data_IF_757278158988
#
_entry.id   IF_757278158988
#
_cell.length_a   1.000
_cell.length_b   1.000
_cell.length_c   1.000
_cell.angle_alpha   90.00
_cell.angle_beta   90.00
_cell.angle_gamma   90.00
#
_symmetry.space_group_name_H-M   'P 1'
#
loop_
_entity.id
_entity.type
_entity.pdbx_description
1 polymer ?
#
# COMPACT_ATOMS: atom_id res chain seq x y z
N UNK A 1 24.03 -63.14 -38.36
CA UNK A 1 24.43 -62.50 -37.31
C UNK A 1 23.36 -60.75 -37.84
N UNK A 2 22.30 -60.86 -37.22
CA UNK A 2 21.05 -60.23 -37.66
C UNK A 2 20.78 -58.44 -37.16
N UNK A 3 20.91 -57.66 -37.99
CA UNK A 3 20.85 -56.32 -37.77
C UNK A 3 19.62 -55.97 -36.91
N UNK A 4 19.27 -56.81 -36.12
CA UNK A 4 18.03 -56.70 -35.14
C UNK A 4 18.29 -56.46 -34.23
N UNK A 5 19.49 -57.12 -33.47
CA UNK A 5 20.47 -56.67 -31.95
C UNK A 5 20.33 -55.43 -31.42
N UNK A 6 20.67 -54.23 -32.53
CA UNK A 6 21.26 -53.07 -32.69
C UNK A 6 20.29 -51.91 -32.34
N UNK A 7 19.04 -52.87 -32.45
CA UNK A 7 17.76 -51.51 -32.70
C UNK A 7 17.12 -52.32 -30.54
N UNK A 8 17.41 -53.10 -30.51
CA UNK A 8 17.04 -53.56 -28.86
C UNK A 8 17.68 -52.99 -27.67
N UNK A 9 19.22 -52.42 -28.47
CA UNK A 9 19.69 -52.06 -27.17
C UNK A 9 20.24 -50.43 -26.75
N UNK A 10 19.77 -49.55 -27.72
CA UNK A 10 19.40 -48.01 -27.57
C UNK A 10 17.85 -47.60 -27.19
N UNK A 11 16.85 -48.59 -27.17
CA UNK A 11 15.26 -48.15 -26.47
C UNK A 11 15.38 -47.96 -24.81
N UNK A 12 16.75 -48.39 -24.54
CA UNK A 12 16.52 -48.01 -22.80
C UNK A 12 17.62 -46.79 -22.30
N UNK A 13 17.65 -45.91 -22.86
CA UNK A 13 17.64 -44.60 -22.73
C UNK A 13 16.58 -43.52 -22.58
N UNK A 14 15.29 -43.76 -23.01
CA UNK A 14 14.17 -43.08 -23.17
C UNK A 14 13.25 -43.28 -21.90
N UNK A 15 13.82 -43.74 -21.11
CA UNK A 15 12.37 -43.78 -19.76
C UNK A 15 12.99 -44.22 -18.00
N UNK A 16 13.56 -42.90 -17.75
CA UNK A 16 13.75 -43.16 -16.70
C UNK A 16 12.92 -41.98 -16.33
N UNK A 17 10.99 -42.95 -15.39
CA UNK A 17 10.19 -42.15 -14.56
C UNK A 17 10.79 -41.26 -13.58
N UNK A 18 10.76 -39.93 -13.90
CA UNK A 18 9.40 -39.43 -13.36
C UNK A 18 9.64 -39.30 -11.79
N UNK A 19 9.67 -38.24 -11.14
CA UNK A 19 9.37 -37.90 -9.89
C UNK A 19 9.27 -36.06 -9.68
N UNK A 20 8.21 -35.36 -10.20
CA UNK A 20 7.85 -33.90 -9.70
C UNK A 20 8.45 -33.12 -10.59
N UNK A 21 8.15 -32.84 -11.32
CA UNK A 21 7.59 -31.60 -11.64
C UNK A 21 7.02 -31.06 -10.49
N UNK A 22 7.73 -30.90 -9.44
CA UNK A 22 7.62 -29.94 -8.51
C UNK A 22 7.78 -28.09 -9.06
N UNK A 23 6.96 -27.48 -9.91
CA UNK A 23 7.10 -26.46 -10.06
C UNK A 23 7.81 -25.39 -9.13
N UNK A 24 8.78 -24.97 -9.05
CA UNK A 24 9.78 -24.53 -7.87
C UNK A 24 9.13 -23.44 -7.78
N UNK A 25 8.06 -23.30 -6.99
CA UNK A 25 7.09 -21.66 -6.34
C UNK A 25 8.45 -21.15 -5.77
N UNK A 26 8.56 -19.90 -7.00
CA UNK A 26 9.81 -19.09 -6.40
C UNK A 26 9.77 -18.86 -5.46
N UNK A 27 10.51 -19.05 -4.57
CA UNK A 27 10.28 -18.48 -2.93
C UNK A 27 10.31 -17.69 -2.53
N UNK A 28 9.34 -16.99 -1.74
CA UNK A 28 8.79 -15.80 -1.13
C UNK A 28 10.04 -15.40 -0.65
N UNK A 29 11.07 -14.46 -0.80
CA UNK A 29 12.39 -13.63 0.32
C UNK A 29 11.45 -12.62 1.04
N UNK A 30 11.79 -12.77 2.46
CA UNK A 30 11.84 -11.50 3.16
C UNK A 30 12.54 -10.74 2.97
N UNK A 31 12.88 -9.44 2.41
CA UNK A 31 13.87 -8.34 2.35
C UNK A 31 13.59 -7.25 3.41
N UNK A 32 14.12 -6.03 3.07
CA UNK A 32 13.89 -4.77 3.81
C UNK A 32 13.62 -3.66 2.94
N UNK A 33 12.85 -2.36 2.97
CA UNK A 33 13.01 -1.69 2.25
C UNK A 33 13.83 -0.67 2.46
N UNK A 34 14.92 -0.28 2.36
CA UNK A 34 15.53 0.78 2.66
C UNK A 34 15.78 2.35 2.01
N UNK A 35 15.19 2.26 0.90
CA UNK A 35 14.44 3.96 0.38
C UNK A 35 13.71 3.94 -0.95
N UNK A 36 13.52 5.00 -0.80
CA UNK A 36 12.68 5.18 -2.14
C UNK A 36 13.32 6.18 -3.10
N UNK A 37 13.67 6.04 -4.30
CA UNK A 37 14.24 7.34 -5.08
C UNK A 37 12.98 6.95 -6.13
N UNK A 38 13.61 8.04 -7.13
CA UNK A 38 13.19 8.46 -8.37
C UNK A 38 11.94 9.54 -7.71
N UNK A 39 11.79 10.55 -7.12
CA UNK A 39 10.42 10.75 -6.09
C UNK A 39 9.73 10.05 -5.38
N UNK A 40 9.97 8.99 -4.97
CA UNK A 40 9.13 8.09 -4.30
C UNK A 40 8.80 7.13 -5.26
N UNK A 41 9.14 7.16 -6.24
CA UNK A 41 8.22 5.83 -7.71
C UNK A 41 9.61 4.44 -7.05
N UNK A 42 10.63 4.60 -7.14
CA UNK A 42 11.55 3.25 -7.19
C UNK A 42 12.13 2.83 -5.67
N UNK A 43 11.26 1.95 -5.00
CA UNK A 43 12.29 1.21 -4.04
C UNK A 43 13.43 0.47 -3.96
N UNK A 44 14.19 0.98 -3.32
CA UNK A 44 15.57 0.28 -2.89
C UNK A 44 15.41 -0.76 -1.90
N UNK A 45 15.43 -2.19 -2.20
CA UNK A 45 15.79 -3.02 -1.66
C UNK A 45 16.56 -4.40 -0.78
N UNK A 46 16.79 -4.58 0.48
CA UNK A 46 18.04 -5.38 0.68
C UNK A 46 17.14 -6.70 1.09
N UNK A 47 18.01 -7.86 0.63
CA UNK A 47 17.43 -9.18 0.81
C UNK A 47 18.72 -10.51 1.14
N UNK A 48 18.38 -11.32 2.04
CA UNK A 48 19.20 -12.52 2.16
C UNK A 48 19.59 -12.74 0.32
N UNK A 49 21.00 -13.07 0.55
CA UNK A 49 20.98 -13.66 -0.83
C UNK A 49 21.26 -13.24 -2.35
N UNK A 50 21.19 -11.79 -2.02
CA UNK A 50 20.70 -10.61 -3.13
C UNK A 50 22.29 -10.15 -3.75
N UNK A 51 22.74 -10.00 -5.23
CA UNK A 51 24.07 -9.82 -5.83
C UNK A 51 25.18 -8.75 -5.08
N UNK A 52 26.09 -8.82 -4.44
CA UNK A 52 26.86 -7.72 -4.11
C UNK A 52 25.98 -6.63 -2.74
N UNK A 53 26.85 -6.26 -2.16
CA UNK A 53 26.13 -5.62 -1.30
C UNK A 53 25.34 -4.22 -1.15
N UNK A 54 24.76 -3.84 -2.18
CA UNK A 54 24.27 -2.62 -2.95
C UNK A 54 22.64 -3.15 -2.73
N UNK A 55 22.32 -2.11 -2.55
CA UNK A 55 20.21 -1.96 -2.30
C UNK A 55 20.28 -2.00 -4.16
N UNK A 56 19.18 -3.29 -4.40
CA UNK A 56 18.57 -3.53 -5.37
C UNK A 56 17.12 -3.00 -5.58
N UNK A 57 17.40 -2.30 -7.30
CA UNK A 57 16.07 -1.03 -7.13
C UNK A 57 15.14 -2.62 -7.60
N UNK A 58 13.60 -2.38 -7.22
CA UNK A 58 12.38 -3.02 -7.13
C UNK A 58 11.18 -2.33 -7.69
N UNK A 59 10.32 -3.47 -8.51
CA UNK A 59 8.58 -2.90 -8.84
C UNK A 59 8.16 -2.77 -7.26
N UNK A 60 7.31 -2.56 -7.40
CA UNK A 60 5.90 -2.30 -6.13
C UNK A 60 4.94 -2.43 -6.85
N UNK A 61 4.02 -4.07 -6.16
CA UNK A 61 2.23 -3.85 -6.64
C UNK A 61 1.57 -3.29 -5.19
N UNK A 62 2.27 -2.19 -4.15
CA UNK A 62 1.73 -1.87 -3.44
C UNK A 62 2.21 -0.38 -3.02
N UNK A 63 1.14 0.23 -2.77
CA UNK A 63 1.76 1.81 -2.88
C UNK A 63 2.63 1.91 -1.58
N UNK A 64 3.94 2.33 -2.05
CA UNK A 64 5.27 2.29 -0.77
C UNK A 64 4.82 3.72 -0.60
N UNK A 65 5.44 4.21 0.70
CA UNK A 65 5.46 5.67 1.40
C UNK A 65 6.64 5.81 2.27
N UNK A 66 7.12 6.92 2.29
CA UNK A 66 8.32 6.95 3.83
C UNK A 66 8.07 6.14 5.15
N UNK A 67 6.67 6.22 5.50
CA UNK A 67 6.51 5.52 6.81
C UNK A 67 6.88 4.01 6.13
N UNK A 68 7.06 3.16 5.26
CA UNK A 68 7.83 1.93 5.46
C UNK A 68 9.21 1.46 5.21
N UNK A 69 9.73 2.73 5.37
CA UNK A 69 11.11 2.86 5.04
C UNK A 69 11.62 1.87 6.59
N UNK A 70 12.18 0.99 6.18
CA UNK A 70 13.32 0.36 7.13
C UNK A 70 12.48 -1.07 7.55
N UNK A 71 10.71 -1.30 7.13
CA UNK A 71 10.15 -2.49 7.11
C UNK A 71 10.45 -3.61 6.67
N UNK A 72 10.22 -5.04 6.99
CA UNK A 72 10.41 -5.83 5.86
C UNK A 72 9.05 -5.86 5.14
N UNK A 73 9.74 -6.68 3.75
CA UNK A 73 8.71 -6.77 2.95
C UNK A 73 8.67 -7.74 1.94
N UNK A 74 8.61 -8.08 1.58
CA UNK A 74 7.98 -9.53 1.15
C UNK A 74 8.00 -9.59 -0.80
N UNK A 75 9.23 -10.60 -1.07
CA UNK A 75 9.49 -10.19 -2.73
C UNK A 75 9.74 -11.11 -3.43
N UNK A 76 9.31 -10.78 -4.48
CA UNK A 76 9.40 -11.92 -5.41
C UNK A 76 9.83 -11.73 -6.60
N UNK A 77 10.34 -12.87 -7.31
CA UNK A 77 11.54 -12.22 -8.81
C UNK A 77 11.05 -12.67 -9.78
N UNK A 78 11.10 -11.56 -10.95
CA UNK A 78 10.47 -11.55 -11.97
C UNK A 78 11.55 -12.52 -12.99
N UNK A 79 11.02 -14.06 -13.38
CA UNK A 79 11.50 -15.09 -14.17
C UNK A 79 12.58 -15.41 -13.33
N UNK A 80 12.62 -15.27 -12.15
CA UNK A 80 13.50 -15.87 -10.91
C UNK A 80 14.79 -15.46 -10.85
N UNK A 81 15.02 -14.13 -11.37
CA UNK A 81 16.15 -13.28 -11.45
C UNK A 81 16.60 -12.59 -10.44
N UNK A 82 17.19 -12.34 -9.13
CA UNK A 82 17.47 -11.91 -7.98
C UNK A 82 17.60 -10.25 -8.18
N UNK A 83 18.02 -9.98 -9.59
CA UNK A 83 18.36 -8.41 -9.69
C UNK A 83 17.27 -8.03 -10.37
N UNK A 84 15.78 -8.75 -10.02
CA UNK A 84 14.82 -8.18 -10.80
C UNK A 84 13.32 -8.53 -9.74
N UNK A 85 13.93 -7.81 -8.34
CA UNK A 85 12.75 -8.25 -7.07
C UNK A 85 11.40 -7.08 -7.89
N UNK A 86 10.72 -7.11 -6.99
CA UNK A 86 8.87 -6.68 -6.80
C UNK A 86 8.58 -7.14 -5.42
N UNK A 87 8.45 -5.81 -4.55
CA UNK A 87 7.92 -5.95 -3.51
C UNK A 87 5.88 -6.14 -3.60
N UNK A 88 5.74 -7.34 -2.55
CA UNK A 88 4.15 -7.65 -3.11
C UNK A 88 3.88 -7.42 -1.60
N UNK A 89 4.27 -6.95 -0.98
CA UNK A 89 3.65 -6.73 0.54
C UNK A 89 4.66 -5.67 1.55
N UNK A 90 4.10 -5.21 2.38
CA UNK A 90 4.66 -4.59 3.77
C UNK A 90 4.64 -5.87 4.86
N UNK A 91 5.01 -6.79 5.66
CA UNK A 91 5.33 -7.31 6.37
C UNK A 91 5.03 -6.65 7.78
N UNK A 92 3.93 -6.95 8.97
CA UNK A 92 3.48 -6.52 10.10
C UNK A 92 4.30 -7.05 10.83
N UNK A 93 4.48 -6.69 12.11
CA UNK A 93 5.11 -7.02 13.42
C UNK A 93 4.43 -7.52 13.89
N UNK A 94 4.56 -8.91 14.71
CA UNK A 94 4.49 -9.60 15.72
C UNK A 94 3.43 -8.89 16.77
N UNK A 95 3.84 -7.63 17.12
CA UNK A 95 2.84 -6.58 18.12
C UNK A 95 1.55 -6.60 17.04
N UNK A 96 0.73 -6.99 17.35
CA UNK A 96 -1.04 -6.67 17.17
C UNK A 96 -1.52 -5.52 17.52
N UNK A 97 -0.63 -4.72 16.94
CA UNK A 97 -1.90 -3.37 16.85
C UNK A 97 -2.97 -3.55 16.74
N UNK A 98 -4.15 -3.24 17.47
CA UNK A 98 -5.37 -3.85 17.22
C UNK A 98 -5.47 -3.19 16.07
N UNK A 99 -6.26 -4.56 15.17
CA UNK A 99 -7.04 -4.40 14.19
C UNK A 99 -8.38 -3.29 13.56
N UNK A 100 -7.13 -1.65 13.06
CA UNK A 100 -7.73 -0.53 12.91
C UNK A 100 -9.20 -0.94 12.90
N UNK A 101 -10.13 -0.77 14.21
CA UNK A 101 -11.43 -0.52 13.73
C UNK A 101 -11.44 0.18 12.36
N UNK A 102 -13.08 -0.60 11.57
CA UNK A 102 -13.32 -0.21 10.24
C UNK A 102 -12.66 0.91 9.89
N UNK A 103 -11.40 0.91 9.02
CA UNK A 103 -10.66 2.12 8.74
C UNK A 103 -11.54 3.33 7.94
N UNK A 104 -11.37 4.65 8.76
CA UNK A 104 -12.25 5.50 8.53
C UNK A 104 -12.68 5.98 7.49
N UNK A 105 -13.99 5.24 7.39
CA UNK A 105 -14.81 5.22 5.74
C UNK A 105 -14.49 7.29 5.45
N UNK A 106 -14.00 7.73 5.19
CA UNK A 106 -13.84 9.14 4.56
C UNK A 106 -14.26 8.59 3.06
N UNK A 107 -15.29 8.58 2.96
CA UNK A 107 -16.21 8.54 1.45
C UNK A 107 -15.75 9.76 0.72
N UNK A 108 -14.44 9.85 -0.28
CA UNK A 108 -14.14 10.78 -0.97
C UNK A 108 -14.42 10.78 -2.19
N UNK A 109 -15.79 11.27 -3.19
CA UNK A 109 -15.91 11.19 -3.92
C UNK A 109 -15.45 13.12 -4.79
N UNK A 110 -14.41 12.57 -5.64
CA UNK A 110 -13.81 13.78 -6.45
C UNK A 110 -14.25 13.88 -8.09
N UNK A 111 -14.57 14.64 -8.32
CA UNK A 111 -15.23 14.12 -9.87
C UNK A 111 -14.82 15.19 -11.12
N UNK A 112 -13.27 16.29 -10.27
CA UNK A 112 -12.48 17.26 -10.59
C UNK A 112 -13.07 18.74 -10.37
N UNK A 113 -14.59 18.67 -9.99
CA UNK A 113 -15.41 19.80 -9.92
C UNK A 113 -15.72 20.08 -8.47
N UNK A 114 -15.58 18.88 -7.93
CA UNK A 114 -16.41 18.81 -6.62
C UNK A 114 -15.78 17.87 -5.78
N UNK A 115 -15.53 18.39 -4.65
CA UNK A 115 -15.25 17.52 -3.44
C UNK A 115 -16.46 16.87 -2.57
N UNK A 116 -16.76 15.78 -2.05
CA UNK A 116 -17.61 15.21 -1.15
C UNK A 116 -17.10 14.60 0.19
N UNK A 117 -17.17 14.92 1.08
CA UNK A 117 -16.16 14.24 1.99
C UNK A 117 -17.19 14.09 3.23
N UNK A 118 -17.70 12.95 3.62
CA UNK A 118 -18.38 12.42 4.55
C UNK A 118 -18.20 11.15 5.86
N UNK A 119 -19.09 11.40 6.57
CA UNK A 119 -18.71 11.09 7.92
C UNK A 119 -20.11 10.19 8.60
N UNK A 120 -20.20 8.98 9.30
CA UNK A 120 -21.81 8.80 9.53
C UNK A 120 -21.81 9.19 10.80
N UNK A 121 -21.38 9.77 12.10
CA UNK A 121 -21.00 10.50 13.42
C UNK A 121 -20.78 11.47 13.42
N UNK A 122 -19.66 12.13 12.81
CA UNK A 122 -18.96 13.57 13.01
C UNK A 122 -18.06 13.75 12.06
N UNK A 123 -18.02 14.98 11.51
CA UNK A 123 -16.41 15.48 10.36
C UNK A 123 -15.74 16.17 10.77
N UNK A 124 -14.74 16.41 11.79
CA UNK A 124 -13.90 17.75 12.34
C UNK A 124 -12.83 17.64 11.13
N UNK A 125 -12.77 18.93 11.17
CA UNK A 125 -11.66 20.24 10.20
C UNK A 125 -10.53 20.47 11.92
N UNK A 126 -9.52 19.84 11.84
CA UNK A 126 -8.91 20.52 13.01
C UNK A 126 -7.56 20.94 12.70
N UNK A 127 -7.18 22.21 13.03
CA UNK A 127 -5.61 22.61 13.26
C UNK A 127 -5.62 23.27 14.45
N UNK A 128 -4.04 22.37 14.97
CA UNK A 128 -4.17 23.11 16.74
C UNK A 128 -5.17 23.37 17.57
N UNK A 129 -5.83 24.35 18.18
CA UNK A 129 -6.51 24.87 18.65
C UNK A 129 -7.65 25.29 17.96
N UNK A 130 -8.41 25.54 16.89
CA UNK A 130 -9.43 25.48 15.71
C UNK A 130 -9.80 24.14 15.35
N UNK A 131 -11.61 24.10 15.35
CA UNK A 131 -11.78 23.19 14.72
C UNK A 131 -13.01 23.85 14.08
N UNK A 132 -13.17 22.96 13.10
CA UNK A 132 -14.52 23.09 12.45
C UNK A 132 -15.41 21.62 12.56
N UNK A 133 -16.80 21.66 13.41
CA UNK A 133 -17.39 20.39 13.36
C UNK A 133 -18.48 19.91 12.73
N UNK A 134 -18.75 18.91 11.56
CA UNK A 134 -19.91 18.75 11.64
C UNK A 134 -20.60 17.95 12.18
N UNK A 135 -21.95 17.75 12.88
CA UNK A 135 -22.46 16.47 13.58
C UNK A 135 -24.14 15.74 12.48
N UNK A 136 -23.98 14.55 13.16
CA UNK A 136 -24.93 13.85 12.39
C UNK A 136 -26.33 14.24 12.91
N UNK A 137 -26.29 15.36 13.65
CA UNK A 137 -27.79 16.13 13.99
C UNK A 137 -27.82 17.35 13.51
N UNK A 138 -27.11 17.65 12.22
CA UNK A 138 -27.01 18.98 11.87
C UNK A 138 -26.07 19.82 11.92
N UNK A 139 -25.67 20.03 13.50
CA UNK A 139 -25.23 20.80 14.03
C UNK A 139 -23.37 21.19 13.10
N UNK A 140 -23.27 22.67 12.85
CA UNK A 140 -22.02 23.16 12.83
C UNK A 140 -21.73 23.85 14.14
N UNK A 141 -20.26 23.32 14.67
CA UNK A 141 -19.30 23.88 15.35
C UNK A 141 -18.20 24.45 14.54
N UNK A 142 -17.77 25.92 15.03
CA UNK A 142 -16.35 26.64 14.75
C UNK A 142 -15.53 27.14 15.87
N UNK A 143 -14.93 26.63 16.53
CA UNK A 143 -14.00 26.93 17.26
C UNK A 143 -12.64 27.37 17.32
N UNK A 144 -12.01 28.36 17.42
CA UNK A 144 -10.68 29.23 17.06
C UNK A 144 -10.54 30.29 18.62
N UNK A 145 -9.57 30.55 18.66
CA UNK A 145 -8.93 32.30 19.50
C UNK A 145 -9.68 33.56 18.67
N UNK A 146 -10.29 32.92 17.52
CA UNK A 146 -10.47 33.91 16.32
C UNK A 146 -11.01 33.81 15.39
N UNK A 147 -12.15 34.15 15.25
CA UNK A 147 -13.43 33.99 13.56
C UNK A 147 -13.22 34.78 12.97
N UNK A 148 -13.21 34.87 11.82
CA UNK A 148 -13.28 35.85 11.10
C UNK A 148 -14.07 35.34 9.51
N UNK A 149 -15.36 36.33 9.70
CA UNK A 149 -16.60 36.13 8.37
C UNK A 149 -16.13 37.06 7.61
N UNK A 150 -15.58 36.84 6.27
CA UNK A 150 -15.45 38.04 5.14
C UNK A 150 -16.48 36.65 4.06
N UNK A 151 -17.29 37.76 3.39
CA UNK A 151 -17.75 37.59 2.01
C UNK A 151 -17.78 38.86 1.29
N UNK A 152 -17.30 38.60 0.10
CA UNK A 152 -17.83 39.71 -0.93
C UNK A 152 -19.04 40.02 -1.52
N UNK A 153 -20.22 39.56 -0.95
CA UNK A 153 -21.82 39.69 -1.35
C UNK A 153 -22.32 39.65 -0.23
N UNK A 154 -23.08 39.48 0.00
CA UNK A 154 -24.27 39.38 1.57
C UNK A 154 -23.68 38.45 1.97
N UNK A 155 -23.32 38.51 3.42
CA UNK A 155 -23.61 37.17 4.52
C UNK A 155 -24.57 37.25 5.40
N UNK A 156 -25.49 36.08 4.88
CA UNK A 156 -27.44 35.86 5.28
C UNK A 156 -26.43 34.80 6.22
N UNK A 157 -26.89 35.50 7.46
CA UNK A 157 -27.63 35.23 8.87
C UNK A 157 -29.12 34.30 9.17
N UNK A 158 -29.50 33.42 9.19
CA UNK A 158 -30.65 33.68 9.59
C UNK A 158 -30.79 32.34 10.44
N UNK A 159 -32.41 32.61 11.42
CA UNK A 159 -32.67 31.24 12.23
C UNK A 159 -33.45 32.26 13.18
N UNK A 160 -34.30 31.38 14.20
CA UNK A 160 -35.31 31.78 15.17
C UNK A 160 -35.25 32.80 16.37
N UNK A 161 -33.74 32.89 16.41
CA UNK A 161 -32.96 33.48 17.37
C UNK A 161 -31.17 33.72 17.02
N UNK A 162 -30.81 34.92 17.07
CA UNK A 162 -29.65 35.08 17.10
C UNK A 162 -28.67 35.88 18.04
N UNK A 163 -27.98 34.69 19.20
CA UNK A 163 -27.24 35.23 19.99
C UNK A 163 -26.12 35.79 20.25
N UNK A 164 -25.64 37.47 20.39
CA UNK A 164 -24.49 37.68 20.37
C UNK A 164 -24.36 38.58 21.73
N UNK A 165 -23.26 38.13 22.00
CA UNK A 165 -22.55 38.22 23.86
C UNK A 165 -20.96 38.86 23.61
#
# INVERSE_FOLDING_TARGET
>A
MSGRDLIEAQLHESQLHAAGATTAFGVAVTGELIALVDDGCTPLVMFPGQPGSAAVRARSVVDLHGVHIGRPVLLLFEASDPNRPVVMGVLRGGEAAPLPGPAPQVDVDADGHRLVVSAKEQLVLRCGKASITLTKAGKVLIQGSYVSSRSSGVNRISGGSVQLN
#
